data_IF_782265480413
#
_entry.id   IF_782265480413
#
_cell.length_a   1.000
_cell.length_b   1.000
_cell.length_c   1.000
_cell.angle_alpha   90.00
_cell.angle_beta   90.00
_cell.angle_gamma   90.00
#
_symmetry.space_group_name_H-M   'P 1'
#
loop_
_entity.id
_entity.type
_entity.pdbx_description
1 polymer ?
#
# COMPACT_ATOMS: atom_id res chain seq x y z
N UNK A 1 -10.97 12.71 -21.85
CA UNK A 1 -11.59 13.82 -20.90
C UNK A 1 -10.50 14.79 -19.95
N UNK A 2 -10.09 15.75 -20.55
CA UNK A 2 -9.11 16.43 -19.93
C UNK A 2 -9.33 17.20 -19.11
N UNK A 3 -8.97 16.92 -17.87
CA UNK A 3 -9.38 17.98 -16.49
C UNK A 3 -7.75 18.51 -16.15
N UNK A 4 -8.00 19.73 -16.95
CA UNK A 4 -7.15 20.79 -16.52
C UNK A 4 -8.09 21.93 -15.48
N UNK A 5 -7.58 21.80 -14.80
CA UNK A 5 -8.58 23.20 -13.89
C UNK A 5 -7.60 24.40 -14.12
N UNK A 6 -8.42 25.77 -14.32
CA UNK A 6 -8.14 26.53 -14.91
C UNK A 6 -8.40 27.74 -13.81
N UNK A 7 -7.54 28.80 -13.10
CA UNK A 7 -7.49 29.74 -12.25
C UNK A 7 -7.16 30.56 -12.71
N UNK A 8 -8.50 31.89 -13.20
CA UNK A 8 -7.45 32.83 -14.11
C UNK A 8 -8.00 34.44 -13.18
N UNK A 9 -7.31 35.08 -12.80
CA UNK A 9 -7.33 36.14 -12.09
C UNK A 9 -8.06 36.02 -10.47
N UNK A 10 -7.89 34.65 -9.89
CA UNK A 10 -8.44 34.36 -8.50
C UNK A 10 -7.61 34.97 -7.45
N UNK A 11 -8.02 36.35 -6.57
CA UNK A 11 -7.56 36.91 -5.90
C UNK A 11 -7.21 35.71 -4.45
N UNK A 12 -6.15 35.78 -3.97
CA UNK A 12 -5.92 35.05 -2.34
C UNK A 12 -5.26 35.98 -1.45
N UNK A 13 -6.11 35.99 -0.62
CA UNK A 13 -4.92 36.60 0.51
C UNK A 13 -3.92 35.61 0.60
N UNK A 14 -2.55 36.97 0.64
CA UNK A 14 -1.14 36.16 1.13
C UNK A 14 -0.85 35.28 2.00
N UNK A 15 -1.81 35.23 3.50
CA UNK A 15 -1.61 34.11 4.53
C UNK A 15 -2.13 32.88 3.88
N UNK A 16 -2.97 33.11 2.74
CA UNK A 16 -2.69 31.31 2.42
C UNK A 16 -1.49 30.80 1.57
N UNK A 17 -0.82 31.64 1.32
CA UNK A 17 0.41 31.07 0.64
C UNK A 17 0.92 29.83 2.02
N UNK A 18 1.25 28.74 1.63
CA UNK A 18 1.66 27.38 2.15
C UNK A 18 2.79 27.32 2.40
N UNK A 19 3.78 27.83 3.67
CA UNK A 19 4.75 27.98 4.11
C UNK A 19 5.48 29.35 4.02
N UNK A 20 4.56 30.12 3.11
CA UNK A 20 4.99 31.96 3.61
C UNK A 20 5.67 31.88 2.24
N UNK A 21 6.23 31.28 1.73
CA UNK A 21 7.28 31.66 0.32
C UNK A 21 6.62 31.16 -0.80
N UNK A 22 6.45 32.20 -1.92
CA UNK A 22 6.11 31.98 -3.27
C UNK A 22 7.12 30.77 -3.50
N UNK A 23 6.58 30.30 -4.97
CA UNK A 23 7.73 29.03 -5.68
C UNK A 23 7.89 27.61 -4.80
N UNK A 24 7.56 27.25 -3.80
CA UNK A 24 7.59 26.14 -3.04
C UNK A 24 6.37 25.40 -3.32
N UNK A 25 5.62 25.51 -3.36
CA UNK A 25 4.15 24.41 -3.77
C UNK A 25 4.57 23.53 -4.69
N UNK A 26 5.44 23.08 -5.71
CA UNK A 26 6.04 22.14 -6.22
C UNK A 26 6.82 21.05 -5.57
N UNK A 27 7.43 21.65 -4.36
CA UNK A 27 8.49 20.77 -3.28
C UNK A 27 7.09 20.27 -2.54
N UNK A 28 6.30 20.98 -1.78
CA UNK A 28 5.32 20.85 -0.90
C UNK A 28 4.50 19.88 -1.25
N UNK A 29 3.89 20.18 -2.89
CA UNK A 29 3.17 18.91 -3.36
C UNK A 29 3.92 17.68 -3.24
N UNK A 30 5.14 17.36 -3.87
CA UNK A 30 5.98 16.12 -3.91
C UNK A 30 6.34 15.38 -2.56
N UNK A 31 6.60 16.53 -1.31
CA UNK A 31 6.30 16.06 0.55
C UNK A 31 5.38 15.48 0.61
N UNK A 32 4.13 15.69 0.20
CA UNK A 32 2.71 15.19 0.42
C UNK A 32 2.30 14.16 -0.10
N UNK A 33 3.15 13.55 -1.72
CA UNK A 33 3.09 12.64 -2.60
C UNK A 33 4.24 11.23 -1.54
N UNK A 34 5.02 11.62 -1.01
CA UNK A 34 5.87 10.55 -0.24
C UNK A 34 5.30 10.43 0.67
N UNK A 35 4.28 11.20 1.37
CA UNK A 35 3.44 10.39 2.34
C UNK A 35 2.22 9.79 2.15
N UNK A 36 1.76 10.24 0.68
CA UNK A 36 0.55 9.40 0.28
C UNK A 36 1.01 8.09 -0.09
N UNK A 37 2.00 7.97 -0.43
CA UNK A 37 2.81 6.31 -1.00
C UNK A 37 2.85 5.14 0.06
N UNK A 38 3.59 6.20 1.22
CA UNK A 38 3.05 4.92 2.56
C UNK A 38 1.88 4.63 2.76
N UNK A 39 1.17 5.82 2.60
CA UNK A 39 -0.51 5.79 3.08
C UNK A 39 -1.22 4.66 2.50
N UNK A 40 -0.89 4.56 0.75
CA UNK A 40 -1.30 3.92 0.20
C UNK A 40 -0.79 2.55 0.31
N UNK A 41 0.24 1.88 0.78
CA UNK A 41 1.37 0.82 0.57
C UNK A 41 0.30 0.43 2.27
N UNK A 42 0.32 0.95 3.49
CA UNK A 42 -0.41 0.32 4.25
C UNK A 42 -1.83 -0.09 4.38
N UNK A 43 -2.32 0.65 3.15
CA UNK A 43 -3.77 0.49 3.04
C UNK A 43 -4.30 -1.17 2.13
N UNK A 44 -2.50 -1.27 1.03
CA UNK A 44 -2.30 -2.11 0.46
C UNK A 44 -2.20 -3.55 1.08
N UNK A 45 -1.58 -3.47 1.99
CA UNK A 45 -1.22 -4.63 3.57
C UNK A 45 -2.34 -4.89 4.30
N UNK A 46 -3.32 -3.82 4.61
CA UNK A 46 -4.56 -3.94 5.39
C UNK A 46 -5.71 -5.43 4.55
N UNK A 47 -5.63 -4.40 3.33
CA UNK A 47 -6.33 -5.38 2.16
C UNK A 47 -5.82 -6.60 1.74
N UNK A 48 -4.74 -6.75 1.96
CA UNK A 48 -4.15 -7.95 1.45
C UNK A 48 -4.27 -9.08 2.84
N UNK A 49 -3.80 -8.33 4.02
CA UNK A 49 -3.76 -9.66 5.14
C UNK A 49 -5.61 -9.83 5.55
N UNK A 50 -6.46 -9.00 5.56
CA UNK A 50 -7.98 -9.52 5.13
C UNK A 50 -8.47 -10.54 4.69
N UNK A 51 -8.14 -10.61 3.20
CA UNK A 51 -7.97 -11.73 1.99
C UNK A 51 -7.25 -13.12 2.50
N UNK A 52 -6.04 -12.62 2.91
CA UNK A 52 -5.07 -14.03 3.75
C UNK A 52 -6.19 -14.62 4.70
N UNK A 53 -6.42 -13.79 5.38
CA UNK A 53 -7.48 -14.30 6.82
C UNK A 53 -8.96 -15.18 6.31
N UNK A 54 -9.15 -14.93 5.21
CA UNK A 54 -10.35 -15.24 4.69
C UNK A 54 -10.02 -15.99 3.99
N UNK A 55 -9.27 -16.35 3.31
CA UNK A 55 -8.56 -17.44 2.39
C UNK A 55 -8.55 -18.78 3.29
N UNK A 56 -7.91 -18.46 4.30
CA UNK A 56 -7.10 -19.37 5.79
C UNK A 56 -8.59 -20.22 6.23
N UNK A 57 -9.39 -18.96 6.37
CA UNK A 57 -10.91 -19.75 7.38
C UNK A 57 -11.57 -20.64 6.93
N UNK A 58 -11.76 -20.05 5.42
CA UNK A 58 -11.93 -21.27 4.31
C UNK A 58 -11.41 -22.24 4.31
N UNK A 59 -10.17 -22.71 3.99
CA UNK A 59 -9.57 -23.48 3.60
C UNK A 59 -9.23 -24.70 4.74
N UNK A 60 -9.65 -24.14 6.10
CA UNK A 60 -9.96 -25.27 7.26
C UNK A 60 -11.55 -25.72 7.19
N UNK A 61 -12.46 -24.69 6.50
CA UNK A 61 -13.88 -25.38 6.68
C UNK A 61 -14.05 -25.88 5.97
N UNK A 62 -13.77 -25.83 4.26
CA UNK A 62 -13.68 -26.31 3.35
C UNK A 62 -13.16 -27.95 2.73
N UNK A 63 -13.68 -29.13 3.06
CA UNK A 63 -12.91 -30.71 2.77
C UNK A 63 -13.23 -31.26 1.45
N UNK A 64 -12.51 -31.71 0.97
CA UNK A 64 -11.87 -32.23 -0.45
C UNK A 64 -11.24 -33.85 -0.26
N UNK A 65 -11.91 -34.84 -0.65
CA UNK A 65 -10.68 -35.99 -0.49
C UNK A 65 -10.36 -36.28 0.88
N UNK A 66 -11.76 -36.72 1.65
CA UNK A 66 -11.49 -37.21 2.94
C UNK A 66 -10.94 -35.65 4.24
N UNK A 67 -10.36 -34.97 3.53
CA UNK A 67 -9.22 -33.58 4.55
C UNK A 67 -9.45 -32.29 4.13
N UNK A 68 -9.49 -31.71 5.36
CA UNK A 68 -9.63 -30.35 4.80
C UNK A 68 -8.43 -29.34 3.60
N UNK A 69 -9.14 -28.57 2.98
CA UNK A 69 -7.99 -28.11 1.55
C UNK A 69 -6.64 -27.37 2.33
N UNK A 70 -6.61 -27.06 3.26
CA UNK A 70 -5.06 -26.15 3.91
C UNK A 70 -4.33 -27.44 4.20
N UNK A 71 -4.49 -29.23 4.42
CA UNK A 71 -3.46 -29.93 4.39
C UNK A 71 -2.72 -30.73 3.02
N UNK A 72 -3.82 -30.18 2.04
CA UNK A 72 -2.97 -30.35 0.58
C UNK A 72 -2.21 -29.48 0.17
N UNK A 73 -1.41 -29.73 0.32
CA UNK A 73 0.41 -29.18 0.13
C UNK A 73 0.06 -27.98 -0.94
N UNK A 74 -0.45 -28.14 -2.09
CA UNK A 74 -0.50 -27.44 -3.64
C UNK A 74 -1.37 -26.02 -2.18
N UNK A 75 -2.44 -26.22 -1.42
CA UNK A 75 -3.12 -25.05 -0.64
C UNK A 75 -2.19 -24.36 0.06
N UNK A 76 -1.10 -25.31 1.06
CA UNK A 76 -0.63 -24.78 2.01
C UNK A 76 0.67 -24.08 1.52
N UNK A 77 1.38 -24.35 0.27
CA UNK A 77 2.13 -23.14 -0.47
C UNK A 77 1.90 -21.78 -1.06
N UNK A 78 0.62 -21.97 -1.00
CA UNK A 78 -0.10 -20.41 -1.90
C UNK A 78 -0.22 -20.00 -0.75
N UNK A 79 -1.03 -20.51 0.46
CA UNK A 79 -0.65 -19.80 2.10
C UNK A 79 -0.03 -19.44 2.37
N UNK A 80 1.48 -20.09 2.86
CA UNK A 80 3.22 -19.33 3.07
C UNK A 80 3.11 -18.61 1.98
N UNK A 81 3.05 -18.70 0.66
CA UNK A 81 3.56 -17.82 -0.26
C UNK A 81 2.54 -16.21 -0.13
N UNK A 82 1.36 -16.18 0.26
CA UNK A 82 0.90 -15.47 0.96
C UNK A 82 0.95 -14.34 1.49
N UNK A 83 1.16 -15.21 3.09
CA UNK A 83 2.21 -14.73 4.00
C UNK A 83 2.91 -14.05 4.18
N UNK A 84 4.17 -14.71 3.39
CA UNK A 84 5.83 -14.22 3.06
C UNK A 84 5.44 -12.64 2.12
N UNK A 85 4.37 -12.55 1.37
CA UNK A 85 4.29 -11.54 0.42
C UNK A 85 3.96 -10.51 1.20
N UNK A 86 2.81 -10.46 2.06
CA UNK A 86 2.40 -9.57 3.14
C UNK A 86 3.40 -9.00 4.21
N UNK A 87 3.71 -9.75 4.59
CA UNK A 87 5.06 -9.91 5.68
C UNK A 87 5.99 -8.53 5.30
N UNK A 88 6.58 -9.28 3.60
CA UNK A 88 7.59 -8.43 2.87
C UNK A 88 6.96 -7.06 2.86
N UNK A 89 5.89 -6.61 2.24
CA UNK A 89 5.08 -5.41 2.01
C UNK A 89 5.11 -4.55 3.01
N UNK A 90 4.79 -5.45 4.35
CA UNK A 90 4.60 -4.45 5.73
C UNK A 90 5.60 -4.05 6.16
N UNK A 91 7.20 -4.80 5.94
CA UNK A 91 8.12 -4.07 6.42
C UNK A 91 8.96 -3.06 5.42
N UNK A 92 8.28 -3.66 4.46
CA UNK A 92 9.03 -2.03 3.65
C UNK A 92 8.20 -0.94 3.98
N UNK A 93 6.63 -0.44 3.85
CA UNK A 93 6.05 0.20 4.46
C UNK A 93 6.30 0.72 5.66
N UNK A 94 6.80 -0.33 6.97
CA UNK A 94 6.85 0.32 8.14
C UNK A 94 8.32 1.02 7.40
N UNK A 95 9.12 0.67 6.99
CA UNK A 95 10.93 1.08 6.76
C UNK A 95 10.41 2.33 6.94
N UNK A 96 9.97 2.80 5.03
CA UNK A 96 9.50 3.82 4.32
C UNK A 96 8.82 4.63 5.70
N UNK A 97 7.82 4.43 6.55
CA UNK A 97 7.21 5.69 7.47
C UNK A 97 8.10 6.02 8.55
N UNK A 98 9.45 4.83 8.92
CA UNK A 98 10.15 5.24 10.14
C UNK A 98 11.48 6.34 9.22
N UNK A 99 11.94 5.78 7.88
CA UNK A 99 12.47 6.93 7.01
C UNK A 99 11.99 8.84 7.32
N UNK A 100 10.63 8.65 7.19
CA UNK A 100 9.96 9.63 6.88
C UNK A 100 10.01 10.37 8.73
N UNK A 101 9.45 9.60 9.59
CA UNK A 101 9.50 10.39 11.35
C UNK A 101 10.99 10.32 11.27
N UNK A 102 11.73 10.00 10.94
CA UNK A 102 13.54 10.61 11.15
C UNK A 102 14.12 12.01 10.19
N UNK A 103 13.02 12.38 9.68
CA UNK A 103 13.05 13.56 9.10
C UNK A 103 14.43 13.18 7.85
N UNK A 104 14.70 12.20 7.33
CA UNK A 104 15.46 11.52 6.24
C UNK A 104 14.74 11.96 5.30
N UNK A 105 15.37 11.82 3.94
CA UNK A 105 14.75 11.88 2.17
C UNK A 105 14.06 10.70 2.03
N UNK A 106 13.00 9.95 2.01
CA UNK A 106 12.21 9.16 1.83
C UNK A 106 11.77 8.28 0.62
N UNK A 107 11.78 9.55 -0.61
CA UNK A 107 11.14 9.18 -1.92
C UNK A 107 11.57 7.46 -2.10
N UNK A 108 12.62 7.34 -2.51
CA UNK A 108 12.92 6.15 -2.27
C UNK A 108 12.50 4.57 -2.27
N UNK A 109 12.15 5.46 -0.56
CA UNK A 109 11.79 4.09 0.34
C UNK A 109 10.12 3.82 0.07
N UNK A 110 9.61 4.74 0.07
CA UNK A 110 8.21 5.65 -0.09
C UNK A 110 7.72 5.01 -1.57
N UNK A 111 8.42 5.10 -2.68
CA UNK A 111 8.19 4.68 -4.12
C UNK A 111 8.43 2.87 -3.84
N UNK A 112 9.06 2.45 -2.86
CA UNK A 112 9.44 0.73 -3.39
C UNK A 112 8.45 0.15 -1.97
N UNK A 113 8.10 1.18 -1.47
CA UNK A 113 6.87 0.31 -0.03
C UNK A 113 5.41 -0.04 -0.94
N UNK A 114 5.02 1.59 -1.95
CA UNK A 114 4.22 1.54 -2.61
C UNK A 114 4.09 1.06 -3.45
N UNK A 115 5.09 0.68 -4.56
CA UNK A 115 4.88 -0.70 -6.04
C UNK A 115 5.06 -1.33 -5.28
N UNK A 116 5.62 -2.02 -3.73
CA UNK A 116 5.56 -3.22 -3.56
C UNK A 116 4.66 -3.77 -2.86
N UNK A 117 3.92 -2.78 -2.12
CA UNK A 117 2.50 -3.70 -1.54
C UNK A 117 1.24 -3.50 -2.18
N UNK A 118 1.57 -2.57 -3.15
CA UNK A 118 0.43 -3.07 -4.17
C UNK A 118 0.06 -4.01 -5.22
N UNK A 119 1.30 -4.29 -5.68
CA UNK A 119 1.51 -5.78 -6.29
C UNK A 119 1.18 -6.56 -5.59
N UNK A 120 1.70 -6.47 -4.56
CA UNK A 120 1.43 -8.01 -3.65
C UNK A 120 0.10 -8.37 -3.56
N UNK A 121 -0.58 -6.94 -2.78
CA UNK A 121 -1.74 -6.87 -2.70
C UNK A 121 -2.76 -7.81 -3.63
N UNK A 122 -2.37 -7.37 -4.89
CA UNK A 122 -3.07 -7.98 -5.92
C UNK A 122 -3.16 -9.44 -5.99
N UNK A 123 -1.78 -9.96 -5.91
CA UNK A 123 -1.32 -11.24 -6.09
C UNK A 123 -2.04 -12.12 -5.09
N UNK A 124 -2.49 -12.01 -3.38
CA UNK A 124 -2.61 -12.20 -2.61
C UNK A 124 -3.74 -12.19 -3.07
N UNK A 125 -5.01 -10.76 -3.48
CA UNK A 125 -6.47 -11.12 -3.30
C UNK A 125 -6.78 -12.16 -3.94
N UNK A 126 -6.18 -12.14 -5.09
CA UNK A 126 -6.12 -12.97 -6.69
C UNK A 126 -6.33 -14.39 -6.25
N UNK A 127 -4.97 -14.78 -5.45
CA UNK A 127 -4.87 -16.38 -4.82
C UNK A 127 -5.68 -16.63 -3.36
N UNK A 128 -6.19 -15.77 -3.07
CA UNK A 128 -7.47 -16.13 -1.50
C UNK A 128 -8.74 -16.43 -2.37
N UNK A 129 -8.91 -15.85 -3.85
CA UNK A 129 -9.92 -15.87 -4.40
C UNK A 129 -10.16 -17.56 -5.00
N UNK A 130 -9.14 -18.05 -5.44
CA UNK A 130 -8.85 -19.06 -6.05
C UNK A 130 -8.84 -20.52 -5.47
#
# INVERSE_FOLDING_TARGET
MDITEKFENVEVPPENILGGDEGQGFYQMMDGVEVGRVNVAARACGLALRAFELGVEYAQLRSTFGKQISEHQAVAFRLADMATKIEAAHQMMVRAARTKDSGARNDLEAGMAKYLASEYCKEVVEDSFR
#
